data_IF_887869745757
#
_entry.id   IF_887869745757
#
_cell.length_a   1.000
_cell.length_b   1.000
_cell.length_c   1.000
_cell.angle_alpha   90.00
_cell.angle_beta   90.00
_cell.angle_gamma   90.00
#
_symmetry.space_group_name_H-M   'P 1'
#
loop_
_entity.id
_entity.type
_entity.pdbx_description
1 polymer ?
#
# COMPACT_ATOMS: atom_id res chain seq x y z
N UNK A 1 2.22 18.36 19.40
CA UNK A 1 1.72 19.50 19.85
C UNK A 1 0.56 18.93 19.97
N UNK A 2 -0.31 19.37 20.52
CA UNK A 2 -1.47 18.60 20.93
C UNK A 2 -2.77 19.40 19.84
N UNK A 3 -3.48 17.85 19.26
CA UNK A 3 -4.37 17.99 18.14
C UNK A 3 -5.70 18.14 18.75
N UNK A 4 -6.63 19.67 18.36
CA UNK A 4 -7.79 19.41 19.08
C UNK A 4 -8.87 18.73 18.21
N UNK A 5 -9.41 17.77 18.37
CA UNK A 5 -10.32 17.56 17.49
C UNK A 5 -11.50 18.32 17.75
N UNK A 6 -12.25 19.48 16.80
CA UNK A 6 -13.97 19.85 16.85
C UNK A 6 -14.76 18.88 16.63
N UNK A 7 -15.48 18.18 17.40
CA UNK A 7 -16.65 17.31 17.13
C UNK A 7 -17.87 18.24 16.90
N UNK A 8 -18.43 17.87 15.81
CA UNK A 8 -19.38 18.54 14.73
C UNK A 8 -20.75 17.48 15.20
N UNK A 9 -21.31 17.65 15.76
CA UNK A 9 -22.73 16.45 15.78
C UNK A 9 -23.52 17.27 15.43
N UNK A 10 -23.57 16.58 13.97
CA UNK A 10 -25.20 16.56 13.08
C UNK A 10 -25.94 15.55 13.27
N UNK A 11 -27.23 15.84 14.38
CA UNK A 11 -28.27 15.10 14.39
C UNK A 11 -29.03 15.05 13.06
N UNK A 12 -29.69 14.03 12.13
CA UNK A 12 -30.43 13.75 11.47
C UNK A 12 -31.36 12.60 12.17
N UNK A 13 -32.38 13.11 11.68
CA UNK A 13 -33.76 11.87 12.27
C UNK A 13 -33.63 10.61 10.99
N UNK A 14 -34.29 9.31 12.24
CA UNK A 14 -35.05 8.62 11.40
C UNK A 14 -36.51 8.72 10.97
N UNK A 15 -36.85 8.64 9.52
CA UNK A 15 -38.10 8.28 9.21
C UNK A 15 -37.98 6.84 8.89
N UNK A 16 -38.86 5.83 9.55
CA UNK A 16 -39.29 4.55 9.37
C UNK A 16 -40.55 4.70 8.67
N UNK A 17 -40.89 3.93 7.26
CA UNK A 17 -41.24 3.33 6.21
C UNK A 17 -41.38 1.41 6.37
N UNK A 18 -42.30 1.39 7.41
CA UNK A 18 -43.16 -0.08 7.23
C UNK A 18 -44.02 -0.29 5.85
N UNK A 19 -43.76 -1.46 5.09
CA UNK A 19 -44.52 -1.96 4.46
C UNK A 19 -44.51 -2.99 4.31
N UNK A 20 -45.86 -4.31 5.17
CA UNK A 20 -45.81 -5.71 5.11
C UNK A 20 -46.87 -5.84 4.26
N UNK A 21 -46.79 -7.26 4.13
CA UNK A 21 -47.98 -7.90 3.78
C UNK A 21 -47.92 -9.09 2.30
N UNK A 22 -47.47 -9.95 2.08
CA UNK A 22 -48.10 -11.24 2.87
C UNK A 22 -48.24 -12.11 1.52
N UNK A 23 -47.67 -13.68 2.50
CA UNK A 23 -48.64 -14.92 2.15
C UNK A 23 -49.55 -15.04 0.84
N UNK A 24 -49.27 -16.47 0.64
CA UNK A 24 -50.03 -17.71 0.61
C UNK A 24 -49.40 -18.81 -0.30
N UNK A 25 -49.29 -19.65 0.17
CA UNK A 25 -49.80 -21.44 0.24
C UNK A 25 -50.46 -21.72 -1.04
N UNK A 26 -50.34 -23.16 -1.59
CA UNK A 26 -50.43 -23.99 -1.08
C UNK A 26 -49.81 -25.42 -2.58
N UNK A 27 -49.77 -26.52 -2.00
CA UNK A 27 -49.69 -27.75 -2.11
C UNK A 27 -49.16 -28.33 -3.56
N UNK A 28 -48.96 -29.07 -3.26
CA UNK A 28 -48.56 -31.09 -3.43
C UNK A 28 -49.26 -31.68 -4.50
N UNK A 29 -48.43 -32.50 -4.45
CA UNK A 29 -49.17 -34.26 -5.01
C UNK A 29 -49.11 -34.29 -6.42
N UNK A 30 -48.44 -35.65 -6.71
CA UNK A 30 -48.34 -36.91 -7.28
C UNK A 30 -47.84 -37.44 -8.08
N UNK A 31 -47.65 -38.76 -7.35
CA UNK A 31 -46.57 -40.02 -7.94
C UNK A 31 -47.16 -40.03 -9.19
N UNK A 32 -46.11 -40.62 -10.01
CA UNK A 32 -46.24 -42.09 -11.05
C UNK A 32 -44.83 -42.88 -11.20
N UNK A 33 -44.41 -43.99 -11.06
CA UNK A 33 -43.77 -44.53 -11.76
C UNK A 33 -43.66 -45.03 -13.20
N UNK A 34 -42.92 -45.42 -13.89
CA UNK A 34 -42.75 -46.69 -14.87
C UNK A 34 -41.61 -46.38 -15.28
N UNK A 35 -40.52 -47.93 -15.18
CA UNK A 35 -39.54 -48.01 -15.47
C UNK A 35 -39.14 -48.46 -16.78
N UNK A 36 -37.89 -48.37 -17.38
CA UNK A 36 -37.81 -49.23 -18.88
C UNK A 36 -36.57 -48.60 -19.50
N UNK A 37 -35.35 -49.78 -19.31
CA UNK A 37 -34.30 -49.98 -20.26
C UNK A 37 -33.12 -48.96 -20.41
N UNK A 38 -32.11 -49.82 -20.42
CA UNK A 38 -30.76 -49.65 -20.84
C UNK A 38 -30.79 -49.44 -22.51
N UNK A 39 -29.86 -48.27 -22.52
CA UNK A 39 -28.69 -48.50 -23.82
C UNK A 39 -27.34 -48.02 -23.43
N UNK A 40 -26.16 -48.66 -22.83
CA UNK A 40 -24.65 -48.24 -23.11
C UNK A 40 -24.49 -47.07 -23.84
N UNK A 41 -23.72 -46.33 -23.48
CA UNK A 41 -23.15 -45.04 -23.82
C UNK A 41 -21.90 -45.15 -23.42
N UNK A 42 -20.43 -45.26 -23.60
CA UNK A 42 -19.18 -45.42 -23.61
C UNK A 42 -19.36 -43.78 -23.18
N UNK A 43 -19.28 -43.34 -21.71
CA UNK A 43 -19.07 -42.41 -20.97
C UNK A 43 -16.99 -42.56 -21.30
N UNK A 44 -16.44 -41.60 -22.12
CA UNK A 44 -15.00 -41.26 -22.18
C UNK A 44 -15.26 -40.00 -21.43
N UNK A 45 -14.19 -40.40 -20.30
CA UNK A 45 -14.14 -39.09 -18.90
C UNK A 45 -13.21 -37.98 -19.46
N UNK A 46 -14.32 -36.76 -19.23
CA UNK A 46 -14.04 -35.29 -19.61
C UNK A 46 -12.46 -35.41 -18.54
N UNK A 47 -11.45 -35.48 -19.29
CA UNK A 47 -10.75 -34.67 -18.79
C UNK A 47 -10.82 -32.90 -18.20
N UNK A 48 -11.32 -33.12 -17.11
CA UNK A 48 -10.91 -31.90 -16.40
C UNK A 48 -9.54 -31.46 -16.12
N UNK A 49 -9.50 -30.72 -17.11
CA UNK A 49 -8.14 -29.87 -17.35
C UNK A 49 -8.47 -29.29 -16.07
N UNK A 50 -7.47 -29.34 -14.93
CA UNK A 50 -7.42 -28.17 -13.69
C UNK A 50 -6.50 -27.13 -14.42
N UNK A 51 -7.59 -25.78 -14.34
CA UNK A 51 -7.17 -24.41 -15.00
C UNK A 51 -5.79 -24.46 -14.06
N UNK A 52 -4.73 -24.35 -14.18
CA UNK A 52 -3.45 -23.79 -13.63
C UNK A 52 -3.92 -22.16 -13.34
N UNK A 53 -4.53 -22.18 -12.27
CA UNK A 53 -4.54 -20.27 -11.78
C UNK A 53 -3.07 -20.00 -11.38
N UNK A 54 -3.29 -19.53 -12.74
CA UNK A 54 -1.51 -18.59 -13.18
C UNK A 54 -2.15 -17.65 -11.68
N UNK A 55 -0.94 -17.20 -10.37
CA UNK A 55 -0.53 -16.66 -9.81
C UNK A 55 -1.17 -15.02 -10.29
N UNK A 56 -2.06 -14.36 -10.39
CA UNK A 56 -2.21 -12.62 -10.75
C UNK A 56 -2.07 -11.74 -9.45
N UNK A 57 -1.10 -11.01 -9.48
CA UNK A 57 -0.58 -10.35 -8.39
C UNK A 57 -1.88 -8.83 -8.44
N UNK A 58 -1.91 -8.70 -9.43
CA UNK A 58 -3.07 -7.59 -9.77
C UNK A 58 -5.08 -7.99 -9.34
N UNK A 59 -5.27 -9.24 -8.84
CA UNK A 59 -6.30 -9.70 -8.77
C UNK A 59 -6.58 -9.38 -7.62
N UNK A 60 -7.90 -8.82 -7.12
CA UNK A 60 -8.50 -8.77 -6.33
C UNK A 60 -9.98 -9.70 -5.72
N UNK A 61 -10.18 -9.44 -4.15
CA UNK A 61 -10.86 -10.42 -3.63
C UNK A 61 -12.78 -9.70 -4.24
N UNK A 62 -14.17 -10.31 -4.28
CA UNK A 62 -14.62 -9.15 -4.25
C UNK A 62 -14.87 -8.21 -2.89
N UNK A 63 -15.87 -6.99 -3.38
CA UNK A 63 -15.75 -5.92 -2.54
C UNK A 63 -14.41 -5.40 -1.88
N UNK A 64 -13.21 -5.56 -2.37
CA UNK A 64 -12.48 -4.92 -2.67
C UNK A 64 -11.68 -3.63 -3.88
N UNK A 65 -11.86 -2.37 -3.49
CA UNK A 65 -11.04 -1.55 -4.61
C UNK A 65 -10.31 -1.84 -5.40
N UNK A 66 -9.97 -1.64 -6.79
CA UNK A 66 -8.72 -1.38 -7.35
C UNK A 66 -8.34 -0.03 -6.99
N UNK A 67 -7.22 -0.08 -7.65
CA UNK A 67 -6.50 1.61 -7.62
C UNK A 67 -7.32 2.61 -7.69
N UNK A 68 -7.76 2.76 -9.16
CA UNK A 68 -8.74 3.68 -9.05
C UNK A 68 -10.11 4.01 -9.02
N UNK A 69 -10.19 3.01 -8.07
CA UNK A 69 -11.52 3.52 -7.59
C UNK A 69 -10.88 4.30 -5.77
N UNK A 70 -9.99 3.48 -5.18
CA UNK A 70 -9.23 3.94 -4.04
C UNK A 70 -8.52 5.49 -4.49
N UNK A 71 -8.52 5.84 -5.35
CA UNK A 71 -7.71 7.18 -5.92
C UNK A 71 -8.65 7.98 -6.03
N UNK A 72 -10.14 7.55 -6.88
CA UNK A 72 -11.04 8.25 -7.02
C UNK A 72 -12.19 8.19 -5.94
N UNK A 73 -11.62 7.98 -4.59
CA UNK A 73 -12.44 7.86 -3.28
C UNK A 73 -12.24 9.17 -2.60
N UNK A 74 -13.50 9.86 -2.07
CA UNK A 74 -13.46 11.10 -1.18
C UNK A 74 -12.61 10.68 -0.12
N UNK A 75 -11.51 12.03 0.49
CA UNK A 75 -11.34 12.15 1.66
C UNK A 75 -12.48 11.99 2.85
N UNK A 76 -11.58 11.05 3.62
CA UNK A 76 -12.62 10.31 5.46
C UNK A 76 -13.61 9.48 4.29
N UNK A 77 -13.48 9.10 2.98
CA UNK A 77 -14.35 7.75 3.22
C UNK A 77 -13.54 6.40 3.58
N UNK A 78 -14.21 5.52 3.96
CA UNK A 78 -13.75 4.24 4.05
C UNK A 78 -13.45 3.62 2.97
N UNK A 79 -12.21 2.84 2.99
CA UNK A 79 -11.83 2.25 1.50
C UNK A 79 -11.41 0.99 2.22
N UNK A 80 -11.42 0.27 1.34
CA UNK A 80 -10.80 -1.76 1.48
C UNK A 80 -9.82 -1.74 0.48
N UNK A 81 -8.58 -2.44 0.51
CA UNK A 81 -7.58 -2.68 -0.75
C UNK A 81 -7.19 -3.94 -0.30
N UNK A 82 -6.77 -4.63 -1.21
CA UNK A 82 -5.50 -5.49 -1.08
C UNK A 82 -4.30 -5.49 -1.62
N UNK A 83 -3.13 -5.25 -1.05
CA UNK A 83 -1.70 -4.83 -1.83
C UNK A 83 -0.61 -6.14 -0.75
N UNK A 84 0.68 -5.55 -1.56
CA UNK A 84 1.98 -6.23 -1.27
C UNK A 84 2.67 -5.25 0.08
N UNK A 85 3.38 -6.13 0.95
CA UNK A 85 3.92 -4.94 1.87
C UNK A 85 5.26 -4.93 1.22
N UNK A 86 5.70 -4.03 0.79
CA UNK A 86 6.88 -3.55 0.30
C UNK A 86 8.10 -3.16 0.94
N UNK A 87 7.38 -2.65 2.30
CA UNK A 87 8.65 -2.20 3.72
C UNK A 87 7.39 -1.92 4.85
N UNK A 88 8.00 -1.74 5.99
CA UNK A 88 6.90 -1.16 7.01
C UNK A 88 8.38 -0.25 8.07
N UNK A 89 7.48 0.16 8.38
CA UNK A 89 8.15 0.63 9.55
C UNK A 89 8.16 0.32 11.09
N UNK A 90 9.35 0.28 11.55
CA UNK A 90 9.33 -0.10 13.10
C UNK A 90 8.06 -0.04 13.79
N UNK A 91 7.51 -0.99 14.28
CA UNK A 91 6.20 -1.61 15.28
C UNK A 91 6.70 -0.65 16.52
N UNK A 92 5.54 0.26 16.78
CA UNK A 92 5.90 1.24 17.47
C UNK A 92 3.95 1.07 18.59
N UNK A 93 4.06 1.01 20.04
CA UNK A 93 2.71 1.91 20.83
C UNK A 93 1.86 0.80 19.79
N UNK A 94 2.04 -0.38 19.64
CA UNK A 94 0.86 -1.20 19.04
C UNK A 94 0.36 -0.95 17.71
N UNK A 95 0.88 -0.51 17.23
CA UNK A 95 1.00 0.23 15.78
C UNK A 95 2.22 -0.05 14.59
N UNK A 96 1.60 -0.05 13.32
CA UNK A 96 2.77 -0.07 12.57
C UNK A 96 2.45 0.67 11.09
N UNK A 97 3.12 0.98 10.73
CA UNK A 97 3.08 1.89 9.10
C UNK A 97 3.75 0.90 8.22
N UNK A 98 2.95 0.83 6.76
CA UNK A 98 3.59 0.04 5.90
C UNK A 98 3.17 0.94 4.70
N UNK A 99 4.39 0.88 3.54
CA UNK A 99 4.09 1.22 2.25
C UNK A 99 3.83 -0.38 1.63
N UNK A 100 2.21 -0.24 0.82
CA UNK A 100 1.60 -1.28 -0.10
C UNK A 100 2.05 -1.05 -1.54
N UNK A 101 2.32 -1.93 -2.25
CA UNK A 101 1.96 -1.89 -3.62
C UNK A 101 1.58 -3.13 -4.20
N UNK A 102 0.34 -2.89 -5.12
CA UNK A 102 0.34 -3.83 -6.10
C UNK A 102 0.81 -3.28 -8.08
N UNK A 103 0.45 -4.29 -8.68
CA UNK A 103 0.77 -3.88 -9.97
C UNK A 103 0.50 -2.77 -10.70
N UNK A 104 -0.97 -2.03 -9.89
CA UNK A 104 -1.57 -1.13 -10.39
C UNK A 104 -1.62 0.47 -9.74
N UNK A 105 -0.89 0.01 -8.13
CA UNK A 105 -0.72 1.18 -7.86
C UNK A 105 0.15 0.95 -6.00
N UNK A 106 0.14 2.18 -5.43
CA UNK A 106 0.90 2.11 -4.39
C UNK A 106 0.10 2.75 -2.81
N UNK A 107 -0.24 2.49 -1.94
CA UNK A 107 -0.59 2.64 -0.92
C UNK A 107 0.38 3.14 0.31
N UNK A 108 0.09 4.08 1.63
CA UNK A 108 0.65 4.42 2.53
C UNK A 108 -0.44 4.17 3.44
N UNK A 109 -0.10 2.96 4.08
CA UNK A 109 -1.07 2.77 5.59
C UNK A 109 -0.69 2.53 6.48
N UNK A 110 -1.03 4.36 7.31
CA UNK A 110 -0.52 4.77 8.28
C UNK A 110 -1.12 4.37 9.82
N UNK A 111 0.20 3.87 10.80
CA UNK A 111 -0.74 3.52 11.96
C UNK A 111 -1.16 2.48 12.05
N UNK A 112 -1.57 1.29 11.35
CA UNK A 112 -2.13 0.30 11.35
C UNK A 112 -2.61 -0.63 12.62
N UNK A 113 -3.41 -0.46 13.76
CA UNK A 113 -3.49 -1.43 14.83
C UNK A 113 -3.13 -2.43 14.67
N UNK A 114 -2.23 -2.95 15.18
CA UNK A 114 -1.44 -4.55 15.85
C UNK A 114 -0.69 -4.76 16.55
N UNK A 115 -0.88 -5.95 16.68
CA UNK A 115 0.38 -7.18 18.10
C UNK A 115 1.77 -7.00 17.24
N UNK A 116 2.69 -6.93 18.08
CA UNK A 116 4.03 -7.18 18.04
C UNK A 116 4.34 -8.40 16.94
N UNK A 117 3.42 -9.58 17.48
CA UNK A 117 3.47 -11.13 16.78
C UNK A 117 2.65 -10.57 15.49
N UNK A 118 1.54 -9.90 15.29
CA UNK A 118 1.17 -9.44 13.68
C UNK A 118 2.22 -8.68 13.04
N UNK A 119 2.73 -7.46 13.45
CA UNK A 119 3.78 -6.94 12.48
C UNK A 119 5.00 -7.91 12.62
N UNK A 120 5.29 -8.58 13.10
CA UNK A 120 6.40 -9.32 12.75
C UNK A 120 6.28 -10.38 11.26
N UNK A 121 4.99 -10.64 10.82
CA UNK A 121 4.75 -11.49 9.51
C UNK A 121 4.47 -10.46 8.73
N UNK A 122 4.24 -9.14 8.58
CA UNK A 122 4.19 -8.00 7.52
C UNK A 122 5.98 -7.99 7.04
N UNK A 123 6.35 -9.25 5.98
CA UNK A 123 7.63 -8.78 5.59
C UNK A 123 7.52 -8.71 4.04
N UNK A 124 8.38 -8.42 3.70
CA UNK A 124 8.84 -7.88 2.22
C UNK A 124 7.92 -9.03 1.16
N UNK A 125 6.76 -8.40 0.38
CA UNK A 125 5.83 -9.19 -0.50
C UNK A 125 4.72 -9.85 0.54
N UNK A 126 4.46 -9.87 1.31
CA UNK A 126 3.64 -10.47 2.40
C UNK A 126 2.14 -9.66 1.65
N UNK A 127 1.37 -10.21 1.05
CA UNK A 127 -0.65 -9.78 0.69
C UNK A 127 -1.07 -9.60 2.25
N UNK A 128 -1.77 -8.46 2.49
CA UNK A 128 -2.69 -8.10 3.14
C UNK A 128 -3.79 -7.21 2.76
N UNK A 129 -4.77 -7.37 3.48
CA UNK A 129 -6.09 -6.75 3.22
C UNK A 129 -6.06 -5.57 3.83
N UNK A 130 -6.25 -4.30 3.80
CA UNK A 130 -7.03 -3.15 4.64
C UNK A 130 -7.80 -2.73 4.49
N UNK A 131 -8.41 -2.35 5.60
CA UNK A 131 -10.00 -1.44 5.76
C UNK A 131 -9.48 -0.69 6.52
N UNK A 132 -9.49 0.74 6.41
CA UNK A 132 -9.75 2.10 7.01
C UNK A 132 -10.09 3.36 6.30
N UNK A 133 -9.81 4.63 6.26
CA UNK A 133 -10.46 5.71 6.00
C UNK A 133 -9.11 5.96 5.69
N UNK A 134 -9.56 6.29 4.27
CA UNK A 134 -8.50 7.67 3.08
C UNK A 134 -8.56 9.09 3.69
N UNK A 135 -7.05 9.58 4.01
CA UNK A 135 -7.24 10.57 4.53
C UNK A 135 -5.71 11.31 3.64
N UNK A 136 -5.31 12.36 4.54
CA UNK A 136 -3.78 13.11 4.15
C UNK A 136 -3.17 13.81 4.80
N UNK A 137 -2.27 13.74 4.75
CA UNK A 137 -0.96 14.89 5.60
C UNK A 137 0.09 15.30 4.95
N UNK A 138 0.09 17.01 4.93
CA UNK A 138 0.99 17.43 4.18
C UNK A 138 1.38 17.30 2.69
N UNK A 139 0.17 16.92 1.95
CA UNK A 139 0.02 16.58 0.61
C UNK A 139 0.19 15.03 0.60
N UNK A 140 0.79 14.11 1.53
CA UNK A 140 0.81 12.31 1.56
C UNK A 140 -0.73 12.05 1.38
N UNK A 141 -1.49 10.47 0.82
CA UNK A 141 -2.17 10.52 0.92
C UNK A 141 -2.31 9.09 1.61
N UNK A 142 -2.79 8.82 2.22
CA UNK A 142 -2.66 7.83 3.25
C UNK A 142 -4.16 7.38 3.72
N UNK A 143 -4.12 5.51 4.34
CA UNK A 143 -5.05 5.38 4.87
C UNK A 143 -4.57 5.30 6.49
N UNK A 144 -5.57 5.29 7.08
CA UNK A 144 -5.78 6.05 8.67
C UNK A 144 -6.55 4.98 9.78
N UNK A 145 -6.25 4.62 10.42
CA UNK A 145 -7.18 3.87 11.65
C UNK A 145 -7.19 2.43 10.87
N UNK A 146 -6.23 1.60 9.87
CA UNK A 146 -6.17 0.36 9.15
C UNK A 146 -5.91 -0.03 10.74
N UNK A 147 -7.06 -1.34 9.57
CA UNK A 147 -6.63 -2.72 10.22
C UNK A 147 -6.06 -3.93 9.10
N UNK A 148 -5.97 -4.65 9.52
CA UNK A 148 -5.36 -6.01 8.47
C UNK A 148 -5.32 -7.06 8.27
N UNK A 149 -5.39 -7.73 7.68
CA UNK A 149 -5.95 -9.32 7.65
C UNK A 149 -4.57 -10.03 6.46
N UNK A 150 -3.92 -11.08 7.39
CA UNK A 150 -2.76 -10.86 5.99
C UNK A 150 -3.41 -12.36 5.02
N UNK A 151 -3.20 -12.62 3.99
CA UNK A 151 -3.36 -13.61 3.08
C UNK A 151 -2.84 -14.29 2.60
N UNK A 152 -3.31 -15.59 1.47
CA UNK A 152 -2.38 -15.85 0.64
C UNK A 152 -1.61 -15.33 -0.61
N UNK A 153 -0.97 -15.12 -0.86
CA UNK A 153 0.31 -14.62 -1.98
C UNK A 153 1.76 -13.89 -2.06
N UNK A 154 2.31 -13.60 -2.84
CA UNK A 154 3.08 -12.74 -2.71
C UNK A 154 3.97 -12.48 -3.52
N UNK A 155 4.00 -11.03 -3.58
CA UNK A 155 4.37 -9.99 -4.52
C UNK A 155 5.90 -9.24 -4.46
N UNK A 156 6.29 -9.02 -5.07
CA UNK A 156 7.82 -8.01 -4.61
C UNK A 156 7.40 -6.87 -6.18
N UNK A 157 7.49 -5.49 -5.81
CA UNK A 157 7.29 -4.29 -6.76
C UNK A 157 8.85 -4.43 -7.55
N UNK A 158 9.26 -4.10 -8.06
CA UNK A 158 10.52 -3.29 -9.03
C UNK A 158 10.32 -2.10 -9.07
N UNK A 159 11.27 -1.18 -8.48
CA UNK A 159 11.66 0.17 -8.57
C UNK A 159 11.52 0.75 -9.81
N UNK A 160 10.35 1.56 -9.94
CA UNK A 160 10.26 2.05 -11.18
C UNK A 160 11.18 3.51 -11.77
N UNK A 161 11.75 3.76 -12.62
CA UNK A 161 12.63 4.53 -13.04
C UNK A 161 11.76 5.91 -13.39
N UNK A 162 11.70 6.67 -11.60
CA UNK A 162 11.26 8.15 -11.73
C UNK A 162 11.78 8.86 -11.80
N UNK A 163 12.78 9.07 -12.58
CA UNK A 163 13.86 10.05 -12.73
C UNK A 163 13.90 11.70 -13.71
N UNK A 164 13.11 10.95 -14.96
CA UNK A 164 12.14 11.86 -15.42
C UNK A 164 11.40 12.69 -14.73
N UNK A 165 10.43 11.98 -14.10
CA UNK A 165 9.30 12.85 -13.78
C UNK A 165 9.71 13.74 -12.77
N UNK A 166 11.07 14.01 -11.79
CA UNK A 166 10.99 14.90 -11.19
C UNK A 166 10.89 16.56 -11.63
N UNK A 167 10.05 17.08 -10.60
CA UNK A 167 9.96 18.57 -10.85
C UNK A 167 8.75 18.76 -11.80
N UNK A 168 8.30 17.03 -12.07
CA UNK A 168 6.95 17.70 -13.58
C UNK A 168 5.31 17.70 -12.15
N UNK A 169 4.45 17.63 -12.79
CA UNK A 169 3.17 17.29 -11.83
C UNK A 169 3.22 16.39 -12.27
N UNK A 170 3.50 15.05 -12.86
CA UNK A 170 2.73 13.71 -12.70
C UNK A 170 3.88 12.79 -11.90
N UNK A 171 4.99 13.58 -11.14
CA UNK A 171 5.31 12.67 -9.70
C UNK A 171 4.44 12.23 -8.85
N UNK A 172 3.32 13.51 -8.57
CA UNK A 172 2.84 13.30 -7.77
C UNK A 172 1.66 12.04 -7.48
N UNK A 173 1.51 11.76 -8.90
CA UNK A 173 0.30 10.24 -9.06
C UNK A 173 1.09 9.25 -8.78
N UNK A 174 2.49 8.91 -8.75
CA UNK A 174 3.14 7.61 -8.49
C UNK A 174 3.67 7.58 -6.51
N UNK A 175 2.55 8.70 -6.14
CA UNK A 175 2.90 8.45 -4.53
C UNK A 175 2.63 7.07 -4.15
N UNK A 176 4.17 6.68 -2.89
CA UNK A 176 3.81 5.63 -2.18
C UNK A 176 4.64 4.28 -3.32
N UNK A 177 4.95 4.55 -4.74
CA UNK A 177 5.52 3.63 -5.30
C UNK A 177 7.10 3.24 -4.97
N UNK A 178 7.50 2.26 -5.19
CA UNK A 178 9.13 2.06 -5.02
C UNK A 178 9.44 2.62 -5.99
N UNK A 179 10.35 3.26 -6.24
CA UNK A 179 10.54 4.05 -7.59
C UNK A 179 12.46 4.39 -7.27
N UNK A 180 13.29 4.51 -8.65
CA UNK A 180 14.47 4.24 -8.44
C UNK A 180 14.90 6.42 -9.21
N UNK A 181 15.73 6.85 -8.81
CA UNK A 181 16.11 8.25 -9.23
C UNK A 181 17.57 8.41 -9.39
N UNK A 182 18.06 8.55 -10.72
CA UNK A 182 19.12 7.37 -11.23
C UNK A 182 20.38 9.42 -11.05
N UNK A 183 21.58 9.12 -10.87
CA UNK A 183 22.85 9.84 -11.73
C UNK A 183 22.33 11.57 -10.64
N UNK A 184 21.26 11.67 -9.48
CA UNK A 184 21.60 12.78 -8.42
C UNK A 184 22.85 13.06 -7.96
N UNK A 185 22.89 14.74 -8.29
CA UNK A 185 24.37 14.99 -7.42
C UNK A 185 23.59 15.43 -5.89
N UNK A 186 24.01 14.76 -5.10
CA UNK A 186 24.62 15.65 -3.24
C UNK A 186 24.44 16.84 -3.50
N UNK A 187 23.74 17.75 -3.01
CA UNK A 187 24.46 19.07 -2.51
C UNK A 187 24.29 18.81 -1.01
N UNK A 188 23.62 18.12 -0.13
CA UNK A 188 23.58 18.26 1.42
C UNK A 188 23.16 17.39 2.33
N UNK A 189 23.80 16.34 3.04
CA UNK A 189 23.46 15.45 4.34
C UNK A 189 23.59 16.15 5.42
N UNK A 190 21.89 16.24 5.86
CA UNK A 190 21.97 16.82 7.60
C UNK A 190 21.02 15.71 8.21
N UNK A 191 22.32 15.00 9.65
CA UNK A 191 21.40 14.29 10.38
C UNK A 191 20.73 15.35 11.31
N UNK A 192 18.95 14.84 11.93
CA UNK A 192 18.82 15.30 12.58
C UNK A 192 19.13 15.51 13.94
N UNK A 193 18.97 16.17 14.97
CA UNK A 193 20.11 16.72 15.56
C UNK A 193 21.02 16.86 15.99
N UNK A 194 21.73 16.94 14.53
CA UNK A 194 22.69 17.27 14.58
C UNK A 194 23.82 16.21 14.37
N UNK A 195 23.44 15.14 14.70
CA UNK A 195 24.14 13.30 15.16
C UNK A 195 23.50 11.99 14.17
N UNK A 196 24.47 10.92 13.95
CA UNK A 196 23.45 10.07 13.90
C UNK A 196 22.88 9.32 14.93
N UNK A 197 21.56 8.39 14.26
CA UNK A 197 20.97 7.98 14.88
C UNK A 197 19.55 8.82 15.21
N UNK A 198 19.16 9.18 14.18
CA UNK A 198 17.80 10.06 13.69
C UNK A 198 17.78 10.19 12.32
N UNK A 199 16.82 10.69 11.90
CA UNK A 199 16.71 10.83 10.04
C UNK A 199 17.49 11.36 9.89
N UNK A 200 17.96 11.40 8.51
CA UNK A 200 19.15 12.29 7.90
C UNK A 200 18.37 12.76 6.82
N UNK A 201 18.35 13.64 6.24
CA UNK A 201 18.07 14.81 5.14
C UNK A 201 18.66 14.91 4.32
N UNK A 202 18.45 14.58 3.01
CA UNK A 202 19.24 14.67 1.56
C UNK A 202 18.83 15.52 0.46
N UNK A 203 19.52 16.91 0.50
CA UNK A 203 19.46 17.24 -0.53
C UNK A 203 20.21 16.83 -1.79
N UNK A 204 19.58 16.48 -2.53
CA UNK A 204 19.64 16.01 -4.05
C UNK A 204 19.32 16.82 -5.26
N UNK A 205 20.34 17.03 -6.52
CA UNK A 205 20.14 17.66 -7.20
C UNK A 205 19.65 16.82 -8.84
N UNK A 206 18.85 17.68 -9.53
CA UNK A 206 18.74 16.71 -10.85
C UNK A 206 18.53 17.75 -11.96
N UNK A 207 19.21 17.86 -13.03
CA UNK A 207 18.39 19.42 -13.66
C UNK A 207 18.80 20.59 -13.44
N UNK A 208 19.38 20.98 -12.37
CA UNK A 208 19.35 22.17 -11.98
C UNK A 208 18.39 22.71 -10.86
N UNK A 209 17.65 21.48 -10.59
CA UNK A 209 16.68 21.76 -9.38
C UNK A 209 17.12 20.51 -8.35
N UNK A 210 16.66 21.14 -7.25
CA UNK A 210 17.04 20.89 -5.60
C UNK A 210 15.37 20.07 -4.84
N UNK A 211 15.89 18.75 -4.72
CA UNK A 211 14.96 18.07 -3.48
C UNK A 211 15.14 17.48 -2.39
N UNK A 212 14.68 17.48 -1.71
CA UNK A 212 15.17 16.82 -0.24
C UNK A 212 14.52 15.53 0.32
N UNK A 213 14.88 14.54 0.13
CA UNK A 213 14.62 13.36 0.27
C UNK A 213 15.20 12.80 1.99
N UNK A 214 14.75 11.72 2.25
CA UNK A 214 14.77 11.37 4.08
C UNK A 214 15.01 9.95 3.89
N UNK A 215 16.24 9.38 4.66
CA UNK A 215 16.70 8.01 5.28
C UNK A 215 15.89 8.40 6.18
N UNK A 216 14.59 7.66 6.67
CA UNK A 216 13.50 7.84 7.45
C UNK A 216 13.86 6.67 8.79
N UNK A 217 14.12 7.06 10.07
CA UNK A 217 14.73 6.14 11.33
C UNK A 217 13.95 4.89 11.06
N UNK A 218 12.64 4.98 11.33
CA UNK A 218 11.88 3.66 11.57
C UNK A 218 11.40 3.29 10.54
N UNK A 219 11.87 3.35 9.53
CA UNK A 219 11.43 2.45 7.78
C UNK A 219 12.96 2.11 7.17
N UNK A 220 14.13 2.76 7.78
CA UNK A 220 15.43 2.25 7.30
C UNK A 220 16.01 3.15 8.78
N UNK A 221 16.38 1.57 9.48
CA UNK A 221 16.76 1.79 10.95
C UNK A 221 18.34 2.15 11.01
N UNK A 222 18.78 3.08 12.06
CA UNK A 222 20.54 3.49 12.15
C UNK A 222 21.18 2.28 11.55
N UNK A 223 21.47 0.92 12.11
CA UNK A 223 22.01 -0.23 12.06
C UNK A 223 22.16 -1.01 10.43
N UNK A 224 21.17 -0.03 9.70
CA UNK A 224 21.37 -0.97 8.50
C UNK A 224 22.81 -0.06 7.73
N UNK A 225 22.87 -1.08 6.38
CA UNK A 225 24.03 -0.66 5.56
C UNK A 225 23.68 0.71 4.92
N UNK A 226 21.94 0.76 4.23
CA UNK A 226 21.69 2.02 3.54
C UNK A 226 21.86 3.41 4.71
N UNK A 227 21.85 3.39 5.90
CA UNK A 227 21.86 4.27 6.59
C UNK A 227 23.37 4.61 7.10
N UNK A 228 23.96 3.85 7.01
CA UNK A 228 25.55 3.78 7.19
C UNK A 228 26.38 4.40 6.05
N UNK A 229 25.33 3.60 4.79
CA UNK A 229 26.70 4.43 3.38
C UNK A 229 26.48 5.82 2.99
N UNK A 230 25.75 6.94 3.85
CA UNK A 230 25.16 8.30 4.01
C UNK A 230 26.53 8.80 4.84
N UNK A 231 27.45 7.76 5.89
CA UNK A 231 28.67 8.45 6.52
C UNK A 231 29.59 8.85 6.22
N UNK A 232 29.98 8.13 4.50
CA UNK A 232 30.90 7.92 3.33
C UNK A 232 30.51 8.88 1.92
N UNK A 233 29.54 8.86 2.18
CA UNK A 233 28.72 9.97 1.36
C UNK A 233 28.92 11.40 1.48
N UNK A 234 28.83 12.89 0.38
CA UNK A 234 29.33 14.17 0.93
C UNK A 234 29.30 14.87 -0.71
N UNK A 235 29.04 15.86 -0.40
CA UNK A 235 28.40 17.18 -1.69
C UNK A 235 28.97 17.11 -2.48
N UNK A 236 28.79 17.04 -3.88
CA UNK A 236 29.37 16.52 -5.15
C UNK A 236 29.31 15.21 -5.46
N UNK A 237 29.18 14.11 -4.60
CA UNK A 237 28.65 12.61 -4.66
C UNK A 237 28.03 12.49 -6.06
N UNK A 238 27.72 11.83 -6.75
CA UNK A 238 26.48 11.03 -7.62
C UNK A 238 26.78 9.49 -7.07
N UNK A 239 24.69 9.81 -6.97
CA UNK A 239 24.27 8.73 -6.76
C UNK A 239 23.04 8.45 -7.60
N UNK A 240 22.76 7.02 -7.12
CA UNK A 240 21.84 6.31 -7.89
C UNK A 240 20.56 6.07 -6.34
N UNK A 241 19.29 6.47 -6.23
CA UNK A 241 18.63 6.13 -4.87
C UNK A 241 17.69 5.77 -5.02
N UNK A 242 17.09 4.59 -4.53
CA UNK A 242 15.98 3.64 -4.43
C UNK A 242 15.15 4.12 -3.25
N UNK A 243 13.98 4.18 -2.78
CA UNK A 243 13.20 4.85 -1.74
C UNK A 243 11.37 4.48 -2.74
N UNK A 244 11.03 5.31 -1.04
CA UNK A 244 9.34 5.15 -2.11
C UNK A 244 8.76 6.49 -2.09
N UNK A 245 8.09 6.79 -2.97
CA UNK A 245 7.83 8.95 -3.40
C UNK A 245 6.98 9.10 -2.27
N UNK A 246 7.01 9.23 -1.20
CA UNK A 246 6.98 9.70 -0.32
C UNK A 246 6.34 11.49 -0.31
N UNK A 247 5.41 12.23 0.08
CA UNK A 247 4.80 13.49 0.06
C UNK A 247 4.64 14.09 1.25
N UNK A 248 5.70 15.57 1.84
CA UNK A 248 5.50 16.29 2.49
C UNK A 248 5.64 17.57 1.92
N UNK A 249 4.69 18.40 1.95
CA UNK A 249 4.95 19.47 1.07
C UNK A 249 5.64 19.88 -0.36
N UNK A 250 5.91 18.67 -0.78
CA UNK A 250 6.61 18.32 -2.11
C UNK A 250 7.07 16.83 -2.01
N UNK A 251 7.99 16.43 -3.22
CA UNK A 251 8.50 15.22 -3.20
C UNK A 251 9.79 15.21 -2.32
N UNK A 252 9.84 13.79 -1.47
CA UNK A 252 10.23 13.35 0.06
C UNK A 252 10.59 12.43 0.26
N UNK A 253 11.29 11.69 -1.06
CA UNK A 253 11.21 10.43 -0.70
C UNK A 253 11.79 9.74 0.38
N UNK A 254 11.45 8.35 1.03
CA UNK A 254 11.57 8.27 2.00
C UNK A 254 13.04 6.62 1.36
N UNK A 255 14.14 6.74 1.52
CA UNK A 255 15.12 6.41 1.01
C UNK A 255 15.66 5.00 1.75
N UNK A 256 15.37 3.62 0.37
CA UNK A 256 15.48 2.69 1.45
C UNK A 256 17.07 1.90 0.51
N UNK A 257 17.45 2.51 -0.13
CA UNK A 257 18.70 2.11 -1.02
C UNK A 257 19.46 3.03 -1.28
N UNK A 258 20.91 3.45 -1.70
CA UNK A 258 21.56 4.13 -2.54
C UNK A 258 23.21 3.56 -2.62
N UNK A 259 23.25 3.76 -3.96
CA UNK A 259 24.98 3.34 -4.67
C UNK A 259 25.16 4.35 -5.35
N UNK A 260 26.50 4.83 -5.21
CA UNK A 260 27.85 5.96 -5.30
C UNK A 260 27.84 5.23 -6.71
N UNK A 261 27.57 6.23 -7.94
CA UNK A 261 27.76 6.48 -9.29
C UNK A 261 29.63 6.64 -9.06
N UNK A 262 30.58 5.72 -9.90
CA UNK A 262 31.80 5.88 -10.39
C UNK A 262 31.69 6.40 -11.34
#
# INVERSE_FOLDING_TARGET
MKRIFALMLVLCMALTVMVACNNSNDNADDTTTTAGNNENADTTPAETTAANDEFDPAAKSEGVMTYAEYDAAAMDAEVVIEAYVQATQSWWDNKITAYLQDPDGAYFAYEMACTEEDAAKLTKGTKIKVTGYKGAWAGEIEIMDGKFEILEGTWVAEAMDATALLGTDDLIKHQNKLAAFKGMTIEKITYKNDAPGDDIYVDVSKDGKTYSFCVERYLTDPDTDVYKAFADLKAGDVVDIEGFIYWYEGVNTHITAVAKVN
#
